data_IF_354850825829
#
_entry.id   IF_354850825829
#
_cell.length_a   1.000
_cell.length_b   1.000
_cell.length_c   1.000
_cell.angle_alpha   90.00
_cell.angle_beta   90.00
_cell.angle_gamma   90.00
#
_symmetry.space_group_name_H-M   'P 1'
#
loop_
_entity.id
_entity.type
_entity.pdbx_description
1 polymer ?
#
# COMPACT_ATOMS: atom_id res chain seq x y z
N UNK A 1 -38.85 51.91 -31.04
CA UNK A 1 -38.40 52.51 -33.13
C UNK A 1 -39.14 54.10 -32.64
N UNK A 2 -37.77 55.66 -32.88
CA UNK A 2 -36.76 54.87 -33.93
C UNK A 2 -35.49 55.29 -32.96
N UNK A 3 -34.22 55.03 -34.22
CA UNK A 3 -33.24 55.73 -34.94
C UNK A 3 -33.36 56.58 -34.13
N UNK A 4 -31.50 57.45 -34.55
CA UNK A 4 -30.19 56.92 -35.24
C UNK A 4 -29.69 58.27 -35.20
N UNK A 5 -28.30 58.07 -35.50
CA UNK A 5 -26.77 58.54 -36.18
C UNK A 5 -26.71 60.12 -35.83
N UNK A 6 -25.62 60.59 -36.30
CA UNK A 6 -24.09 59.97 -36.61
C UNK A 6 -22.61 60.64 -36.17
N UNK A 7 -21.74 60.53 -36.09
CA UNK A 7 -20.43 60.79 -37.19
C UNK A 7 -19.30 60.61 -36.05
N UNK A 8 -18.06 60.36 -37.18
CA UNK A 8 -16.54 59.62 -36.67
C UNK A 8 -15.77 60.87 -37.40
N UNK A 9 -15.11 60.81 -37.01
CA UNK A 9 -13.47 60.92 -37.00
C UNK A 9 -12.31 60.65 -35.79
N UNK A 10 -10.88 60.21 -36.73
CA UNK A 10 -10.13 59.62 -37.50
C UNK A 10 -8.97 59.37 -36.90
N UNK A 11 -8.67 58.12 -37.52
CA UNK A 11 -6.82 58.11 -38.71
C UNK A 11 -5.89 58.33 -37.18
N UNK A 12 -5.16 57.21 -37.45
CA UNK A 12 -3.25 57.59 -37.72
C UNK A 12 -2.63 56.81 -36.28
N UNK A 13 -2.22 55.14 -35.85
CA UNK A 13 -1.11 54.93 -35.80
C UNK A 13 -0.05 55.44 -35.86
N UNK A 14 0.60 54.91 -34.50
CA UNK A 14 1.83 54.69 -34.07
C UNK A 14 2.27 53.54 -32.89
N UNK A 15 3.28 51.82 -34.07
CA UNK A 15 3.62 51.23 -32.90
C UNK A 15 4.72 51.41 -32.42
N UNK A 16 5.08 51.34 -31.04
CA UNK A 16 6.21 51.32 -30.73
C UNK A 16 6.41 50.15 -29.66
N UNK A 17 7.09 48.63 -29.82
CA UNK A 17 7.70 47.81 -29.65
C UNK A 17 8.63 48.04 -28.64
N UNK A 18 8.54 47.49 -27.63
CA UNK A 18 9.52 47.46 -26.50
C UNK A 18 9.55 46.59 -25.50
N UNK A 19 10.17 45.15 -25.49
CA UNK A 19 10.24 44.80 -24.60
C UNK A 19 11.51 44.68 -23.39
N UNK A 20 11.18 44.83 -21.96
CA UNK A 20 11.91 44.33 -20.98
C UNK A 20 11.38 44.69 -19.79
N UNK A 21 11.31 43.76 -19.08
CA UNK A 21 11.69 43.56 -17.52
C UNK A 21 10.78 42.51 -16.29
N UNK A 22 11.40 41.82 -16.00
CA UNK A 22 10.82 41.00 -14.94
C UNK A 22 10.23 41.21 -13.64
N UNK A 23 9.42 41.31 -12.80
CA UNK A 23 9.40 40.30 -11.35
C UNK A 23 8.16 40.39 -10.87
N UNK A 24 7.60 39.46 -10.39
CA UNK A 24 7.18 38.74 -8.92
C UNK A 24 5.85 39.33 -8.23
N UNK A 25 5.24 38.62 -8.67
CA UNK A 25 3.90 38.04 -7.60
C UNK A 25 2.80 37.75 -7.62
N UNK A 26 2.20 36.39 -7.21
CA UNK A 26 2.09 35.95 -6.30
C UNK A 26 1.74 34.16 -6.72
N UNK A 27 2.87 33.46 -5.94
CA UNK A 27 2.87 31.71 -6.15
C UNK A 27 1.89 31.66 -5.22
N UNK A 28 0.58 30.52 -6.45
CA UNK A 28 -0.39 29.59 -5.94
C UNK A 28 0.90 28.14 -5.88
N UNK A 29 1.26 28.19 -4.15
CA UNK A 29 1.72 26.50 -4.92
C UNK A 29 1.30 25.67 -3.95
N UNK A 30 1.45 24.53 -5.55
CA UNK A 30 0.83 23.50 -5.07
C UNK A 30 1.32 22.99 -3.57
N UNK A 31 0.25 22.58 -3.07
CA UNK A 31 0.08 21.33 -1.98
C UNK A 31 1.32 20.50 -2.53
N UNK A 32 2.48 20.74 -1.82
CA UNK A 32 3.47 18.75 -1.79
C UNK A 32 2.99 18.60 -0.41
N UNK A 33 2.00 17.68 -0.87
CA UNK A 33 1.98 16.57 0.06
C UNK A 33 3.34 15.65 0.77
N UNK A 34 3.34 15.80 1.91
CA UNK A 34 4.31 15.23 2.30
C UNK A 34 4.54 13.40 2.01
N UNK A 35 6.03 13.38 1.95
CA UNK A 35 6.63 12.40 2.35
C UNK A 35 8.25 12.30 1.79
N UNK A 36 8.74 13.63 2.41
CA UNK A 36 9.99 13.25 2.33
C UNK A 36 10.44 12.61 3.61
N UNK A 37 10.56 11.77 4.37
CA UNK A 37 11.14 10.99 5.40
C UNK A 37 12.12 10.41 4.44
N UNK A 38 13.81 11.00 4.82
CA UNK A 38 14.87 10.20 3.98
C UNK A 38 15.12 8.47 4.44
N UNK A 39 14.71 8.26 2.78
CA UNK A 39 14.75 6.45 2.96
C UNK A 39 15.71 5.79 3.76
N UNK A 40 15.55 5.77 4.92
CA UNK A 40 16.57 5.38 6.05
C UNK A 40 17.16 3.72 5.33
N UNK A 41 18.27 3.50 4.22
CA UNK A 41 18.42 2.45 3.37
C UNK A 41 18.73 1.27 4.48
N UNK A 42 18.16 0.58 4.75
CA UNK A 42 18.30 -0.62 5.69
C UNK A 42 19.30 -1.13 5.53
N UNK A 43 20.58 -1.68 6.34
CA UNK A 43 21.52 -2.44 6.52
C UNK A 43 20.83 -4.03 6.01
N UNK A 44 21.01 -4.47 4.80
CA UNK A 44 20.59 -5.95 4.36
C UNK A 44 21.87 -6.79 4.54
N UNK A 45 21.75 -7.49 4.81
CA UNK A 45 22.78 -9.21 5.17
C UNK A 45 22.20 -10.04 4.15
N UNK A 46 23.18 -10.54 3.09
CA UNK A 46 23.10 -11.69 1.96
C UNK A 46 22.82 -13.00 3.09
N UNK A 47 22.33 -13.75 2.93
CA UNK A 47 21.98 -15.19 3.94
C UNK A 47 22.40 -16.15 3.09
N UNK A 48 22.57 -17.36 3.28
CA UNK A 48 22.93 -18.80 2.44
C UNK A 48 21.13 -19.05 1.39
N UNK A 49 21.17 -19.22 0.76
CA UNK A 49 19.83 -20.23 0.11
C UNK A 49 19.60 -20.93 0.68
N UNK A 50 17.78 -21.23 0.83
CA UNK A 50 17.22 -22.36 1.43
C UNK A 50 16.86 -23.19 0.11
N UNK A 51 16.29 -24.29 0.58
CA UNK A 51 15.69 -25.25 -0.45
C UNK A 51 14.02 -25.28 0.35
N UNK A 52 12.92 -24.83 -0.05
CA UNK A 52 11.81 -24.24 0.11
C UNK A 52 11.08 -25.43 -0.63
N UNK A 53 9.53 -25.31 -0.65
CA UNK A 53 8.70 -25.89 -1.05
C UNK A 53 8.79 -24.91 -2.78
N UNK A 54 9.13 -23.96 -3.09
CA UNK A 54 8.90 -23.37 -4.62
C UNK A 54 10.63 -23.42 -4.96
N UNK A 55 11.75 -24.41 -4.27
CA UNK A 55 12.70 -24.75 -5.05
C UNK A 55 13.90 -23.85 -4.47
N UNK A 56 14.83 -24.00 -4.92
CA UNK A 56 16.27 -23.15 -4.24
C UNK A 56 15.36 -21.25 -4.08
N UNK A 57 15.73 -20.70 -2.79
CA UNK A 57 15.17 -19.61 -2.65
C UNK A 57 15.94 -18.80 -2.00
N UNK A 58 16.41 -17.54 -2.37
CA UNK A 58 17.20 -16.57 -1.58
C UNK A 58 17.26 -15.62 -0.32
N UNK A 59 17.55 -15.60 0.48
CA UNK A 59 17.43 -14.85 1.43
C UNK A 59 18.46 -13.88 2.22
N UNK A 60 17.95 -13.04 2.95
CA UNK A 60 18.28 -11.58 3.19
C UNK A 60 17.74 -11.44 4.36
N UNK A 61 18.69 -10.73 5.56
CA UNK A 61 18.28 -10.39 6.53
C UNK A 61 18.24 -8.93 6.65
N UNK A 62 17.40 -8.25 7.50
CA UNK A 62 17.53 -6.69 7.39
C UNK A 62 17.26 -6.53 8.97
N UNK A 63 18.19 -5.79 9.65
CA UNK A 63 18.23 -5.50 10.64
C UNK A 63 16.95 -4.28 11.12
N UNK A 64 15.80 -4.75 12.04
CA UNK A 64 15.21 -3.34 12.54
C UNK A 64 15.07 -3.18 14.04
N UNK A 65 14.66 -2.21 14.30
CA UNK A 65 14.33 -2.03 16.03
C UNK A 65 13.70 -3.03 16.77
N UNK A 66 12.85 -3.95 15.96
CA UNK A 66 12.23 -5.35 17.04
C UNK A 66 13.06 -6.61 16.55
N UNK A 67 14.12 -6.38 15.90
CA UNK A 67 14.96 -7.45 15.68
C UNK A 67 15.44 -7.84 13.77
N UNK A 68 15.87 -8.69 13.64
CA UNK A 68 16.11 -9.45 12.72
C UNK A 68 14.78 -9.92 11.57
N UNK A 69 14.52 -9.19 10.15
CA UNK A 69 13.61 -9.41 9.62
C UNK A 69 13.86 -10.34 8.40
N UNK A 70 13.53 -11.47 8.17
CA UNK A 70 14.19 -12.60 7.23
C UNK A 70 13.32 -11.53 5.56
N UNK A 71 13.76 -11.55 4.51
CA UNK A 71 13.05 -10.89 3.38
C UNK A 71 13.96 -13.01 2.53
N UNK A 72 12.55 -13.13 1.89
CA UNK A 72 12.90 -14.17 1.04
C UNK A 72 13.20 -13.41 -0.31
N UNK A 73 13.66 -14.39 -1.23
CA UNK A 73 13.57 -13.74 -2.72
C UNK A 73 13.05 -15.04 -3.57
N UNK A 74 11.79 -15.07 -4.55
CA UNK A 74 11.85 -16.42 -5.11
C UNK A 74 11.58 -16.02 -6.89
N UNK A 75 12.01 -16.82 -7.40
CA UNK A 75 11.84 -16.77 -8.76
C UNK A 75 9.80 -16.64 -9.68
N UNK A 76 10.26 -15.85 -10.38
CA UNK A 76 8.89 -15.47 -11.13
C UNK A 76 8.23 -16.53 -10.60
N UNK A 77 6.97 -16.50 -10.38
CA UNK A 77 5.60 -17.69 -10.26
C UNK A 77 4.92 -17.44 -11.28
N UNK A 78 4.03 -18.06 -11.49
CA UNK A 78 2.94 -18.17 -12.51
C UNK A 78 1.60 -18.10 -11.90
N UNK A 79 0.95 -17.36 -11.66
CA UNK A 79 -0.21 -16.91 -10.93
C UNK A 79 -1.18 -17.88 -11.02
N UNK A 80 -1.59 -18.44 -9.66
CA UNK A 80 -2.93 -19.73 -10.02
C UNK A 80 -4.12 -18.39 -10.22
N UNK A 81 -4.84 -19.40 -10.91
CA UNK A 81 -6.03 -18.80 -10.94
C UNK A 81 -7.15 -18.71 -9.73
N UNK A 82 -7.44 -17.57 -9.44
CA UNK A 82 -7.93 -16.76 -7.97
C UNK A 82 -9.70 -16.90 -8.72
N UNK A 83 -10.44 -17.30 -7.66
CA UNK A 83 -11.95 -16.40 -7.73
C UNK A 83 -11.75 -15.10 -7.14
N UNK A 84 -12.70 -14.25 -8.01
CA UNK A 84 -12.38 -12.47 -8.00
C UNK A 84 -13.59 -12.22 -7.65
N UNK A 85 -14.28 -13.10 -7.53
CA UNK A 85 -16.40 -12.50 -6.86
C UNK A 85 -16.32 -12.29 -5.84
N UNK A 86 -16.51 -10.74 -5.93
CA UNK A 86 -16.47 -9.21 -5.22
C UNK A 86 -14.97 -8.57 -5.51
N UNK A 87 -14.11 -8.99 -5.57
CA UNK A 87 -13.06 -8.10 -5.92
C UNK A 87 -13.21 -7.28 -7.09
N UNK A 88 -12.27 -6.39 -6.66
CA UNK A 88 -11.54 -5.27 -8.30
C UNK A 88 -10.25 -5.51 -8.10
N UNK A 89 -9.95 -6.28 -9.18
CA UNK A 89 -8.31 -5.83 -9.90
C UNK A 89 -7.88 -4.53 -9.87
N UNK A 90 -6.71 -4.16 -9.02
CA UNK A 90 -5.80 -3.20 -8.67
C UNK A 90 -4.83 -2.68 -9.85
N UNK A 91 -4.42 -2.07 -10.85
CA UNK A 91 -3.04 -1.48 -11.42
C UNK A 91 -2.93 -0.19 -11.38
N UNK A 92 -1.38 -0.44 -11.82
CA UNK A 92 -0.36 1.68 -12.18
C UNK A 92 -1.36 2.03 -12.87
N UNK A 93 -2.36 1.95 -13.40
CA UNK A 93 -3.40 2.89 -13.78
C UNK A 93 -4.22 3.64 -13.01
N UNK A 94 -4.82 3.60 -11.80
CA UNK A 94 -5.68 3.75 -10.83
C UNK A 94 -5.33 4.69 -10.33
N UNK A 95 -6.25 5.93 -10.31
CA UNK A 95 -5.79 7.45 -10.36
C UNK A 95 -5.62 7.58 -8.76
N UNK A 96 -6.00 6.54 -7.32
CA UNK A 96 -6.08 6.80 -6.02
C UNK A 96 -4.48 6.53 -5.59
N UNK A 97 -3.88 5.63 -6.65
CA UNK A 97 -2.49 4.49 -6.09
C UNK A 97 -1.55 5.42 -6.92
N UNK A 98 -0.18 5.44 -5.25
CA UNK A 98 1.00 5.96 -5.35
C UNK A 98 1.88 4.52 -5.35
N UNK A 99 1.51 3.04 -4.80
CA UNK A 99 1.71 2.20 -4.57
C UNK A 99 2.80 1.59 -6.12
N UNK A 100 3.87 1.91 -5.81
CA UNK A 100 4.98 0.86 -7.18
C UNK A 100 4.44 -0.57 -7.26
N UNK A 101 4.20 -1.42 -6.07
CA UNK A 101 3.82 -2.78 -6.54
C UNK A 101 2.83 -2.96 -7.03
N UNK A 102 2.22 -2.06 -7.39
CA UNK A 102 0.56 -2.36 -8.28
C UNK A 102 1.42 -2.67 -10.02
N UNK A 103 2.44 -2.03 -10.31
CA UNK A 103 3.10 -2.36 -11.44
C UNK A 103 3.27 -3.42 -12.02
N UNK A 104 3.39 -4.48 -10.80
CA UNK A 104 3.77 -5.79 -11.00
C UNK A 104 2.93 -6.71 -10.08
N UNK A 105 1.57 -6.02 -10.25
CA UNK A 105 0.50 -7.06 -9.19
C UNK A 105 0.44 -8.45 -9.57
N UNK A 106 0.14 -8.60 -11.13
CA UNK A 106 0.26 -10.54 -11.26
C UNK A 106 1.54 -10.66 -11.85
N UNK A 107 2.64 -10.12 -11.79
CA UNK A 107 3.82 -10.75 -12.72
C UNK A 107 4.56 -11.07 -11.51
N UNK A 108 4.73 -10.63 -9.95
CA UNK A 108 5.29 -10.40 -8.44
C UNK A 108 4.95 -12.09 -7.65
N UNK A 109 6.04 -12.27 -7.66
CA UNK A 109 6.24 -13.64 -6.23
C UNK A 109 5.57 -12.93 -5.06
N UNK A 110 5.70 -11.44 -4.69
CA UNK A 110 5.68 -10.90 -3.58
C UNK A 110 4.28 -11.13 -3.11
N UNK A 111 4.24 -11.44 -1.81
CA UNK A 111 2.62 -11.46 -1.28
C UNK A 111 1.87 -10.31 -0.52
N UNK A 112 1.42 -11.22 0.31
CA UNK A 112 -0.16 -9.67 1.21
C UNK A 112 1.16 -9.29 2.25
N UNK A 113 1.84 -9.62 2.94
CA UNK A 113 2.63 -8.82 3.39
C UNK A 113 3.78 -7.88 2.77
N UNK A 114 4.31 -8.23 2.06
CA UNK A 114 5.53 -7.74 1.03
C UNK A 114 4.78 -6.54 0.35
N UNK A 115 3.25 -6.52 0.02
CA UNK A 115 2.48 -5.48 -0.06
C UNK A 115 2.55 -4.41 0.89
N UNK A 116 1.60 -5.34 2.36
CA UNK A 116 1.31 -4.08 2.77
C UNK A 116 2.75 -3.27 3.20
N UNK A 117 3.68 -3.57 3.52
CA UNK A 117 5.27 -3.16 3.93
C UNK A 117 6.30 -2.33 2.53
N UNK A 118 6.00 -3.10 1.69
CA UNK A 118 7.15 -2.52 0.54
C UNK A 118 7.87 -1.35 0.55
N UNK A 119 6.80 -0.17 0.47
CA UNK A 119 7.20 1.48 1.08
C UNK A 119 8.30 1.53 2.18
N UNK A 120 7.95 0.81 3.17
CA UNK A 120 8.44 0.60 4.93
C UNK A 120 10.32 0.11 4.41
N UNK A 121 9.93 -1.04 4.11
CA UNK A 121 11.44 -1.12 3.64
C UNK A 121 11.77 -1.45 2.16
N UNK A 122 11.46 -0.88 1.50
CA UNK A 122 11.93 -0.85 0.02
C UNK A 122 11.98 -1.86 -0.97
N UNK A 123 10.61 -2.65 -0.56
CA UNK A 123 11.13 -4.10 -1.08
C UNK A 123 10.66 -4.39 -2.32
N UNK A 124 11.10 -4.84 -3.54
CA UNK A 124 11.68 -5.57 -4.85
C UNK A 124 10.22 -6.44 -4.76
N UNK A 125 9.88 -6.64 -6.27
CA UNK A 125 8.84 -7.25 -6.59
C UNK A 125 8.84 -8.58 -6.24
N UNK A 126 9.90 -9.05 -6.66
CA UNK A 126 10.36 -10.48 -6.36
C UNK A 126 10.52 -11.04 -5.07
N UNK A 127 10.54 -10.34 -3.96
CA UNK A 127 11.00 -10.18 -2.43
C UNK A 127 9.62 -10.71 -1.39
N UNK A 128 9.78 -11.51 -0.73
CA UNK A 128 8.69 -12.20 0.37
C UNK A 128 9.07 -11.64 1.76
N UNK A 129 8.00 -11.23 2.57
CA UNK A 129 8.18 -11.39 4.08
C UNK A 129 7.12 -12.22 4.25
N UNK A 130 7.82 -13.21 5.04
CA UNK A 130 6.70 -14.53 5.58
C UNK A 130 5.56 -13.94 6.78
N UNK A 131 4.43 -14.27 6.90
CA UNK A 131 3.36 -13.65 7.69
C UNK A 131 3.62 -14.61 9.45
N UNK A 132 4.33 -15.45 9.05
CA UNK A 132 4.50 -16.82 9.89
C UNK A 132 5.83 -17.73 10.17
N UNK A 133 5.83 -18.10 11.25
CA UNK A 133 7.37 -18.80 11.53
C UNK A 133 7.88 -19.47 10.90
N UNK A 134 8.80 -19.87 9.95
CA UNK A 134 9.35 -20.95 9.88
C UNK A 134 10.62 -21.18 9.83
N UNK A 135 11.08 -22.09 8.97
CA UNK A 135 12.66 -23.10 9.36
C UNK A 135 13.81 -22.28 8.86
N UNK A 136 13.11 -21.45 7.80
CA UNK A 136 13.77 -20.61 6.59
C UNK A 136 13.70 -19.25 7.04
N UNK A 137 12.81 -18.81 7.83
CA UNK A 137 13.31 -17.34 8.80
C UNK A 137 13.92 -17.73 10.18
N UNK A 138 14.39 -18.74 10.17
CA UNK A 138 15.04 -19.13 12.25
C UNK A 138 13.75 -18.84 12.89
N UNK A 139 12.18 -19.64 12.48
CA UNK A 139 11.76 -19.17 13.52
C UNK A 139 11.24 -18.10 14.22
N UNK A 140 11.11 -16.62 13.38
CA UNK A 140 11.21 -14.98 13.14
C UNK A 140 9.51 -14.99 12.55
N UNK A 141 8.61 -13.87 12.77
CA UNK A 141 7.85 -14.30 12.30
C UNK A 141 8.02 -12.67 11.65
N UNK A 142 8.63 -12.33 10.08
CA UNK A 142 9.40 -11.24 9.46
C UNK A 142 8.03 -10.22 9.40
N UNK A 143 6.88 -10.46 9.36
CA UNK A 143 6.30 -9.62 9.66
C UNK A 143 5.72 -8.83 10.42
N UNK A 144 5.70 -9.64 11.79
CA UNK A 144 5.33 -9.08 12.72
C UNK A 144 6.36 -8.16 14.08
N UNK A 145 7.80 -8.49 12.86
CA UNK A 145 9.08 -7.51 13.42
C UNK A 145 9.22 -6.44 13.12
N UNK A 146 8.40 -6.44 11.74
CA UNK A 146 7.62 -5.29 11.10
C UNK A 146 7.01 -4.47 11.38
N UNK A 147 5.80 -4.85 11.83
CA UNK A 147 4.79 -4.16 12.48
C UNK A 147 5.21 -3.60 13.94
N UNK A 148 6.09 -4.37 14.86
CA UNK A 148 6.48 -4.11 16.08
C UNK A 148 7.66 -2.84 15.53
N UNK A 149 8.24 -2.61 14.91
CA UNK A 149 9.18 -1.79 14.43
C UNK A 149 8.44 -0.05 13.99
N UNK A 150 7.66 -0.48 12.85
CA UNK A 150 7.33 1.14 12.56
C UNK A 150 6.28 1.02 12.58
N UNK A 151 4.74 0.51 13.47
CA UNK A 151 3.44 0.64 13.69
C UNK A 151 3.05 0.92 15.49
N UNK A 152 2.12 1.09 15.16
CA UNK A 152 1.68 1.22 16.22
C UNK A 152 -0.19 1.02 16.17
N UNK A 153 -0.34 -0.49 16.84
CA UNK A 153 -1.64 -1.06 17.34
C UNK A 153 -2.82 0.08 17.64
N UNK A 154 -3.11 0.50 16.43
CA UNK A 154 -4.70 1.47 16.66
C UNK A 154 -5.75 0.65 17.60
N UNK A 155 -6.58 -0.36 16.75
CA UNK A 155 -7.31 -1.15 17.56
C UNK A 155 -7.24 -2.64 17.52
N UNK A 156 -8.00 -3.69 17.89
CA UNK A 156 -7.94 -4.87 17.53
C UNK A 156 -9.29 -5.30 17.67
N UNK A 157 -9.96 -5.90 16.60
CA UNK A 157 -11.43 -6.24 16.72
C UNK A 157 -11.99 -7.63 16.80
N UNK A 158 -12.47 -8.06 17.51
CA UNK A 158 -13.13 -9.89 17.31
C UNK A 158 -14.47 -10.08 16.36
N UNK A 159 -14.09 -10.54 15.19
CA UNK A 159 -14.90 -10.97 14.09
C UNK A 159 -16.41 -10.57 14.49
N UNK A 160 -16.37 -11.84 15.29
CA UNK A 160 -17.87 -12.27 15.91
C UNK A 160 -18.76 -11.09 16.63
N UNK A 161 -17.78 -9.92 16.81
CA UNK A 161 -18.69 -9.03 17.55
C UNK A 161 -18.43 -7.40 16.38
N UNK A 162 -18.20 -7.46 15.54
CA UNK A 162 -17.38 -7.13 14.45
C UNK A 162 -19.07 -6.43 13.75
N UNK A 163 -19.18 -4.66 13.99
CA UNK A 163 -20.05 -4.11 13.18
C UNK A 163 -19.51 -3.92 11.92
N UNK A 164 -19.43 -4.36 10.55
CA UNK A 164 -18.97 -4.62 9.55
C UNK A 164 -19.30 -2.61 8.64
N UNK A 165 -20.69 -2.33 9.04
CA UNK A 165 -20.96 -1.50 8.39
C UNK A 165 -20.49 0.01 9.28
N UNK A 166 -19.89 -0.30 10.56
CA UNK A 166 -19.57 0.68 11.20
C UNK A 166 -18.51 0.91 10.96
N UNK A 167 -17.37 -0.30 10.93
CA UNK A 167 -15.69 -0.04 10.64
C UNK A 167 -15.38 0.22 8.97
N UNK A 168 -16.50 -0.17 8.21
CA UNK A 168 -16.32 0.69 6.62
C UNK A 168 -16.56 2.13 6.72
N UNK A 169 -17.23 2.48 7.59
CA UNK A 169 -17.63 4.49 7.60
C UNK A 169 -16.45 4.62 8.54
N UNK A 170 -16.04 4.10 9.42
CA UNK A 170 -14.79 4.54 10.60
C UNK A 170 -14.03 6.11 10.04
N UNK A 171 -14.07 6.47 10.90
CA UNK A 171 -13.23 8.19 10.55
C UNK A 171 -11.91 8.03 10.63
N UNK A 172 -11.88 7.06 11.73
CA UNK A 172 -10.31 6.70 12.33
C UNK A 172 -9.38 6.21 11.70
N UNK A 173 -10.03 5.96 10.70
CA UNK A 173 -8.94 5.02 9.44
C UNK A 173 -7.96 6.24 8.69
N UNK A 174 -7.38 5.73 8.03
CA UNK A 174 -6.19 6.86 7.05
C UNK A 174 -6.09 5.87 6.00
N UNK A 175 -5.60 6.66 5.32
CA UNK A 175 -5.28 5.62 3.52
C UNK A 175 -3.50 5.62 4.08
N UNK A 176 -3.29 4.32 3.34
CA UNK A 176 -1.90 2.96 3.99
C UNK A 176 -1.81 3.16 5.20
N UNK A 177 -2.76 3.00 6.17
CA UNK A 177 -2.93 2.50 7.44
C UNK A 177 -3.04 0.66 7.07
N UNK A 178 -2.57 0.07 7.83
CA UNK A 178 -2.23 -1.58 7.64
C UNK A 178 -3.35 -2.25 8.52
N UNK A 179 -3.91 -2.98 7.92
CA UNK A 179 -5.06 -4.00 8.08
C UNK A 179 -4.17 -5.38 8.16
N UNK A 180 -4.24 -6.06 9.40
CA UNK A 180 -4.00 -7.20 9.82
C UNK A 180 -5.27 -8.91 9.93
N UNK A 181 -5.55 -9.57 9.24
CA UNK A 181 -6.11 -10.39 9.53
C UNK A 181 -5.16 -11.36 10.36
N UNK A 182 -5.71 -12.05 11.66
CA UNK A 182 -5.53 -13.21 12.25
C UNK A 182 -6.29 -14.04 12.42
N UNK A 183 -5.45 -15.15 12.70
CA UNK A 183 -6.81 -16.35 13.26
C UNK A 183 -5.92 -17.36 14.49
N UNK A 184 -6.82 -17.43 15.45
CA UNK A 184 -6.21 -18.34 16.53
C UNK A 184 -6.41 -19.90 16.19
N UNK A 185 -5.17 -20.83 16.37
CA UNK A 185 -4.39 -22.13 15.67
C UNK A 185 -3.78 -22.52 17.32
N UNK A 186 -4.31 -23.69 17.36
CA UNK A 186 -4.01 -24.17 18.83
C UNK A 186 -3.51 -23.12 19.70
N UNK A 187 -4.43 -22.58 19.51
CA UNK A 187 -4.14 -21.00 20.88
C UNK A 187 -3.30 -20.02 20.62
N UNK A 188 -2.74 -20.18 19.20
CA UNK A 188 -1.44 -18.95 19.27
C UNK A 188 -2.47 -18.41 17.96
N UNK A 189 -2.16 -17.20 18.06
CA UNK A 189 -2.58 -16.06 17.29
C UNK A 189 -1.32 -15.69 15.60
N UNK A 190 -2.14 -16.49 14.53
CA UNK A 190 -1.20 -16.17 13.46
C UNK A 190 -1.77 -15.08 12.48
N UNK A 191 -0.91 -14.56 11.45
CA UNK A 191 -1.16 -13.36 10.65
C UNK A 191 -1.92 -14.83 9.57
N UNK A 192 -3.07 -14.35 8.96
CA UNK A 192 -3.14 -15.56 7.31
C UNK A 192 -3.35 -14.19 6.60
N UNK A 193 -3.43 -12.66 6.85
CA UNK A 193 -3.25 -11.94 5.94
C UNK A 193 -3.31 -10.91 6.07
N UNK A 194 -2.45 -9.78 4.89
CA UNK A 194 -2.26 -7.93 5.55
C UNK A 194 -3.03 -7.25 4.06
N UNK A 195 -3.23 -6.10 4.53
CA UNK A 195 -3.61 -5.04 3.32
C UNK A 195 -3.16 -3.91 3.56
N UNK A 196 -3.57 -2.69 3.12
CA UNK A 196 -3.07 -0.97 2.79
C UNK A 196 -5.19 -0.67 3.22
N UNK A 197 -5.21 0.30 3.86
CA UNK A 197 -6.65 0.84 3.80
C UNK A 197 -6.00 1.86 2.63
N UNK A 198 -7.37 2.32 1.40
CA UNK A 198 -8.02 2.89 1.07
C UNK A 198 -8.98 3.37 0.67
N UNK A 199 -9.38 4.76 0.98
CA UNK A 199 -10.37 5.29 1.71
C UNK A 199 -11.03 6.31 -0.19
N UNK A 200 -12.08 6.15 -0.24
CA UNK A 200 -13.06 6.12 -1.50
C UNK A 200 -14.65 6.32 -0.89
N UNK A 201 -14.38 7.74 -0.96
CA UNK A 201 -16.18 8.27 -0.81
C UNK A 201 -16.53 8.49 0.37
N UNK A 202 -15.43 8.56 1.32
CA UNK A 202 -15.56 8.21 3.12
C UNK A 202 -16.01 6.53 3.28
N UNK A 203 -15.56 5.71 2.32
CA UNK A 203 -15.76 4.34 2.81
C UNK A 203 -14.18 3.95 3.02
N UNK A 204 -13.94 2.76 3.55
CA UNK A 204 -12.80 1.90 4.28
C UNK A 204 -12.73 1.22 3.10
N UNK A 205 -11.89 0.90 2.03
CA UNK A 205 -11.64 -0.50 1.50
C UNK A 205 -10.05 -0.92 1.52
N UNK A 206 -9.88 -2.34 1.24
CA UNK A 206 -8.59 -2.85 1.55
C UNK A 206 -8.34 -3.06 0.03
N UNK A 207 -6.83 -2.44 0.13
CA UNK A 207 -6.18 -3.26 -1.20
C UNK A 207 -5.43 -4.07 -0.18
N UNK A 208 -4.94 -5.26 -0.94
CA UNK A 208 -4.04 -6.50 -0.63
C UNK A 208 -3.52 -7.25 -2.02
N UNK A 209 -2.87 -7.68 -1.75
CA UNK A 209 -2.18 -9.44 -2.75
C UNK A 209 -2.62 -10.44 -2.44
N UNK A 210 -3.46 -10.99 -2.80
CA UNK A 210 -4.41 -12.55 -2.67
C UNK A 210 -3.45 -13.38 -3.16
N UNK A 211 -2.44 -13.85 -1.89
CA UNK A 211 -1.47 -14.66 -2.19
C UNK A 211 -0.73 -14.75 -3.43
N UNK A 212 -0.25 -15.17 -4.33
CA UNK A 212 0.59 -15.47 -5.44
C UNK A 212 -0.47 -14.26 -6.59
N UNK A 213 -1.59 -14.03 -6.38
CA UNK A 213 -2.83 -13.61 -7.20
C UNK A 213 -2.50 -11.80 -7.40
N UNK A 214 -3.89 -11.20 -7.87
CA UNK A 214 -2.76 -9.71 -8.29
C UNK A 214 -3.63 -8.98 -6.88
N UNK A 215 -3.06 -7.77 -7.11
CA UNK A 215 -3.00 -6.84 -6.16
C UNK A 215 -4.32 -6.85 -6.61
N UNK A 216 -5.51 -6.86 -5.26
CA UNK A 216 -7.04 -6.35 -5.61
C UNK A 216 -7.65 -5.52 -4.33
N UNK A 217 -8.70 -4.71 -4.67
CA UNK A 217 -9.77 -4.01 -3.73
C UNK A 217 -10.70 -4.55 -2.73
N UNK A 218 -10.96 -4.72 -2.13
CA UNK A 218 -12.12 -5.59 -1.39
C UNK A 218 -12.93 -4.86 -0.56
N UNK A 219 -14.30 -5.13 0.34
CA UNK A 219 -14.40 -4.76 1.44
C UNK A 219 -13.62 -5.35 3.23
N UNK A 220 -13.58 -5.12 3.83
CA UNK A 220 -13.16 -5.26 4.91
C UNK A 220 -13.65 -6.96 5.24
N UNK A 221 -14.91 -7.48 5.45
CA UNK A 221 -15.42 -8.17 5.34
C UNK A 221 -15.61 -8.97 4.50
N UNK A 222 -15.29 -8.57 3.22
CA UNK A 222 -15.28 -10.00 2.08
C UNK A 222 -13.79 -10.37 2.43
N UNK A 223 -12.80 -9.95 2.88
CA UNK A 223 -11.60 -10.44 3.16
C UNK A 223 -11.26 -11.25 4.52
N UNK A 224 -12.25 -11.05 5.28
CA UNK A 224 -11.88 -11.56 6.25
C UNK A 224 -12.93 -12.91 6.01
N UNK A 225 -13.28 -13.05 5.35
CA UNK A 225 -14.13 -14.73 5.17
C UNK A 225 -13.69 -15.23 4.26
N UNK A 226 -13.08 -14.76 3.60
CA UNK A 226 -12.19 -15.57 2.54
C UNK A 226 -10.83 -16.09 3.16
N UNK A 227 -10.11 -15.44 4.21
CA UNK A 227 -8.89 -15.96 5.25
C UNK A 227 -9.72 -16.47 6.11
N UNK A 228 -11.49 -16.92 6.69
CA UNK A 228 -11.07 -17.27 7.87
C UNK A 228 -11.04 -16.80 8.97
N UNK A 229 -11.26 -15.47 9.17
CA UNK A 229 -10.03 -14.70 10.23
C UNK A 229 -10.66 -14.90 11.65
N UNK A 230 -10.57 -14.72 12.42
CA UNK A 230 -10.92 -14.84 14.21
C UNK A 230 -10.56 -13.20 14.80
N UNK A 231 -10.03 -12.62 14.16
CA UNK A 231 -9.65 -10.85 14.25
C UNK A 231 -9.07 -9.83 13.32
N UNK A 232 -9.51 -8.66 13.35
CA UNK A 232 -8.92 -7.76 12.53
C UNK A 232 -8.49 -6.77 13.29
N UNK A 233 -6.65 -6.65 13.01
CA UNK A 233 -6.21 -5.26 13.72
C UNK A 233 -5.82 -4.64 12.97
N UNK A 234 -5.59 -3.55 13.10
CA UNK A 234 -5.42 -1.96 12.66
C UNK A 234 -4.53 -1.39 13.09
N UNK A 235 -2.93 -1.26 12.31
CA UNK A 235 -2.08 -0.81 12.56
C UNK A 235 -1.90 0.72 11.90
N UNK A 236 -1.13 1.29 12.13
CA UNK A 236 -0.87 3.04 12.11
C UNK A 236 0.93 3.13 11.62
N UNK A 237 1.15 3.69 10.72
CA UNK A 237 2.73 3.82 10.86
C UNK A 237 3.21 4.94 11.40
N UNK A 238 4.43 4.62 12.67
CA UNK A 238 4.71 6.08 13.42
C UNK A 238 5.36 7.43 13.01
#
# INVERSE_FOLDING_TARGET
MPVGRPILSGIHWIWIAGICGCVLSSLFLPRIFGSLRPQQRWERVSLPSVRGTHGLTGRSMIYLPAGPCIVLRYPPLTPPAYDMEGYRTLTSKDPSSTDRLLAYGSLSTFNCATYAFGEVLDLQPDEWIEPLARLDTFYSIPAQVVLDSFYDLVANHQIEQLDWSTLEQDQGFRDGDVIVYSKLVHGKEMIVHLGKIARQDSINKLHSKLGNGPIAESSLQRCAETFAADSVLHYRIR
#
